data_IF_271493054411
#
_entry.id   IF_271493054411
#
_cell.length_a   1.000
_cell.length_b   1.000
_cell.length_c   1.000
_cell.angle_alpha   90.00
_cell.angle_beta   90.00
_cell.angle_gamma   90.00
#
_symmetry.space_group_name_H-M   'P 1'
#
loop_
_entity.id
_entity.type
_entity.pdbx_description
1 polymer ?
#
# COMPACT_ATOMS: atom_id res chain seq x y z
N UNK A 1 46.35 -2.69 -1.28
CA UNK A 1 46.41 -1.65 -0.16
C UNK A 1 47.33 -0.35 -1.36
N UNK A 2 46.55 0.27 -1.23
CA UNK A 2 46.87 1.26 -1.88
C UNK A 2 45.48 2.67 -1.70
N UNK A 3 44.95 3.73 -1.01
CA UNK A 3 44.08 4.45 -1.15
C UNK A 3 44.55 5.38 -1.64
N UNK A 4 42.91 5.84 -2.52
CA UNK A 4 43.11 7.21 -3.40
C UNK A 4 42.38 8.18 -2.23
N UNK A 5 42.95 9.46 -1.87
CA UNK A 5 42.47 10.47 -1.20
C UNK A 5 41.59 11.22 -2.39
N UNK A 6 40.41 10.99 -2.58
CA UNK A 6 39.44 11.77 -3.28
C UNK A 6 38.98 13.73 -1.72
N UNK A 7 40.22 14.49 -2.83
CA UNK A 7 39.77 15.84 -2.05
C UNK A 7 38.47 16.67 -2.60
N UNK A 8 37.57 16.39 -1.77
CA UNK A 8 36.98 17.27 -1.97
C UNK A 8 36.64 18.78 -1.78
N UNK A 9 36.88 19.49 -2.49
CA UNK A 9 37.15 21.07 -3.31
C UNK A 9 35.60 22.14 -2.34
N UNK A 10 35.49 21.97 -1.17
CA UNK A 10 34.39 22.76 -0.68
C UNK A 10 34.66 24.16 -1.45
N UNK A 11 33.96 24.43 -2.77
CA UNK A 11 33.84 25.82 -2.92
C UNK A 11 32.62 26.66 -2.22
N UNK A 12 33.00 27.89 -1.40
CA UNK A 12 32.39 28.44 -0.25
C UNK A 12 31.99 29.33 -1.24
N UNK A 13 30.40 28.90 -1.16
CA UNK A 13 29.16 29.60 -1.82
C UNK A 13 28.59 30.60 -0.93
N UNK A 14 28.52 31.58 -1.69
CA UNK A 14 28.19 33.10 -0.79
C UNK A 14 26.81 32.42 0.38
N UNK A 15 26.87 33.33 1.68
CA UNK A 15 26.27 33.02 2.89
C UNK A 15 24.63 33.61 2.30
N UNK A 16 23.57 33.11 2.00
CA UNK A 16 22.89 33.04 2.03
C UNK A 16 21.40 32.56 0.96
N UNK A 17 21.32 31.35 0.90
CA UNK A 17 20.10 30.51 0.52
C UNK A 17 20.73 28.87 0.55
N UNK A 18 20.19 28.24 1.96
CA UNK A 18 20.38 26.98 2.31
C UNK A 18 19.32 26.12 2.28
N UNK A 19 18.00 27.36 1.96
CA UNK A 19 16.21 26.66 2.62
C UNK A 19 16.13 25.89 1.62
N UNK A 20 16.80 25.35 0.16
CA UNK A 20 15.96 24.76 -1.01
C UNK A 20 16.53 22.79 -1.04
N UNK A 21 18.11 22.89 -0.69
CA UNK A 21 18.39 21.76 -1.16
C UNK A 21 17.95 20.67 -0.03
N UNK A 22 18.11 20.97 0.80
CA UNK A 22 17.97 20.09 2.16
C UNK A 22 16.09 19.82 2.22
N UNK A 23 15.39 20.38 2.35
CA UNK A 23 14.17 19.99 1.46
C UNK A 23 13.73 19.28 0.23
N UNK A 24 14.66 19.42 -0.89
CA UNK A 24 14.34 18.73 -1.28
C UNK A 24 14.88 17.18 -1.50
N UNK A 25 16.22 17.06 -0.88
CA UNK A 25 17.04 15.69 -0.74
C UNK A 25 16.05 14.79 0.31
N UNK A 26 15.20 15.48 1.32
CA UNK A 26 14.68 14.85 2.00
C UNK A 26 13.27 14.03 2.00
N UNK A 27 12.56 14.81 0.79
CA UNK A 27 11.45 14.43 0.11
C UNK A 27 11.77 13.79 -1.00
N UNK A 28 12.76 13.12 -1.59
CA UNK A 28 13.38 12.07 -2.59
C UNK A 28 13.49 10.75 -1.87
N UNK A 29 14.06 11.33 -0.05
CA UNK A 29 14.42 10.28 0.57
C UNK A 29 13.33 9.58 1.37
N UNK A 30 12.45 10.30 1.66
CA UNK A 30 11.07 9.53 1.64
C UNK A 30 10.16 8.93 1.22
N UNK A 31 9.92 10.03 -0.14
CA UNK A 31 9.54 9.18 -1.53
C UNK A 31 10.02 7.45 -1.60
N UNK A 32 10.77 7.93 -2.02
CA UNK A 32 11.41 6.29 -1.82
C UNK A 32 11.87 5.35 -1.27
N UNK A 33 11.38 5.81 0.29
CA UNK A 33 11.02 4.96 1.62
C UNK A 33 9.64 4.22 1.58
N UNK A 34 9.01 5.15 1.16
CA UNK A 34 7.39 5.09 0.90
C UNK A 34 7.24 3.94 -0.02
N UNK A 35 7.36 4.16 -0.98
CA UNK A 35 7.05 3.51 -2.46
C UNK A 35 7.92 1.71 -2.44
N UNK A 36 8.92 1.82 -1.58
CA UNK A 36 9.54 0.79 -0.65
C UNK A 36 8.81 -0.55 0.06
N UNK A 37 8.43 0.54 1.63
CA UNK A 37 7.53 0.16 2.14
C UNK A 37 5.92 -0.04 1.85
N UNK A 38 5.35 0.34 0.63
CA UNK A 38 4.11 0.48 -0.06
C UNK A 38 4.56 -1.91 -0.92
N UNK A 39 5.77 -1.52 -1.13
CA UNK A 39 5.55 -2.49 -1.81
C UNK A 39 6.18 -3.76 -1.17
N UNK A 40 7.12 -3.74 -0.35
CA UNK A 40 7.02 -4.69 0.80
C UNK A 40 5.79 -5.11 1.78
N UNK A 41 4.56 -4.10 1.83
CA UNK A 41 3.80 -4.36 2.37
C UNK A 41 2.47 -4.86 2.04
N UNK A 42 2.17 -4.72 0.46
CA UNK A 42 1.50 -4.93 -0.33
C UNK A 42 1.07 -5.93 -1.95
N UNK A 43 2.59 -6.27 -2.00
CA UNK A 43 3.40 -6.48 -3.13
C UNK A 43 3.34 -5.43 -4.38
N UNK A 44 3.85 -5.36 -5.36
CA UNK A 44 3.73 -5.00 -6.73
C UNK A 44 2.85 -6.06 -7.59
N UNK A 45 2.14 -5.27 -8.53
CA UNK A 45 1.88 -6.39 -9.91
C UNK A 45 2.47 -6.75 -10.64
N UNK A 46 2.01 -7.73 -10.95
CA UNK A 46 3.46 -8.28 -12.21
C UNK A 46 2.93 -7.81 -13.85
N UNK A 47 4.49 -7.12 -13.50
CA UNK A 47 4.56 -6.37 -14.92
C UNK A 47 4.79 -6.60 -15.92
N UNK A 48 4.74 -8.13 -16.05
CA UNK A 48 4.87 -9.15 -17.57
C UNK A 48 3.95 -9.30 -17.74
N UNK A 49 2.99 -9.70 -17.65
CA UNK A 49 1.34 -9.83 -17.59
C UNK A 49 0.82 -9.07 -18.66
N UNK A 50 1.42 -7.69 -18.36
CA UNK A 50 0.75 -6.31 -18.80
C UNK A 50 1.55 -5.52 -20.19
N UNK A 51 0.60 -5.92 -21.15
CA UNK A 51 0.85 -5.21 -22.76
C UNK A 51 0.07 -4.05 -22.29
N UNK A 52 -0.57 -3.62 -21.00
CA UNK A 52 -1.13 -2.18 -21.08
C UNK A 52 -0.65 -1.33 -20.21
N UNK A 53 0.99 -1.52 -20.07
CA UNK A 53 1.51 -0.50 -18.67
C UNK A 53 1.59 0.64 -19.67
N UNK A 54 1.94 0.85 -20.63
CA UNK A 54 3.18 1.38 -21.51
C UNK A 54 1.87 3.04 -21.20
N UNK A 55 0.23 3.04 -20.82
CA UNK A 55 -0.09 4.12 -20.47
C UNK A 55 -0.78 4.30 -19.39
N UNK A 56 -0.61 4.02 -17.95
CA UNK A 56 -0.87 3.65 -16.78
C UNK A 56 0.03 5.26 -16.43
N UNK A 57 -1.20 5.85 -15.75
CA UNK A 57 -0.51 7.18 -15.53
C UNK A 57 -0.85 8.41 -16.66
N UNK A 58 -1.15 7.70 -17.89
CA UNK A 58 -1.30 8.72 -19.12
C UNK A 58 -2.74 8.76 -18.92
N UNK A 59 -3.24 7.60 -19.16
CA UNK A 59 -4.36 7.80 -19.37
C UNK A 59 -5.62 7.80 -18.33
N UNK A 60 -6.45 8.73 -18.29
CA UNK A 60 -7.71 8.36 -16.82
C UNK A 60 -8.38 6.76 -17.36
N UNK A 61 -8.86 6.05 -16.31
CA UNK A 61 -9.57 5.20 -16.30
C UNK A 61 -10.85 5.34 -15.21
N UNK A 62 -12.25 4.74 -15.77
CA UNK A 62 -13.07 5.02 -14.48
C UNK A 62 -13.12 4.26 -13.96
N UNK A 63 -13.31 4.37 -12.30
CA UNK A 63 -13.11 3.42 -11.38
C UNK A 63 -13.32 2.35 -11.36
N UNK A 64 -14.29 1.69 -11.45
CA UNK A 64 -14.69 0.21 -11.68
C UNK A 64 -13.99 -0.87 -12.75
N UNK A 65 -13.25 0.21 -13.40
CA UNK A 65 -12.72 -0.64 -15.32
C UNK A 65 -11.49 -0.83 -14.24
N UNK A 66 -11.33 0.17 -13.74
CA UNK A 66 -9.96 0.15 -13.40
C UNK A 66 -9.10 -1.07 -12.02
N UNK A 67 -10.47 -0.98 -11.49
CA UNK A 67 -11.07 -2.23 -10.70
C UNK A 67 -10.72 -3.46 -11.06
N UNK A 68 -11.39 -3.68 -12.33
CA UNK A 68 -11.61 -5.12 -13.08
C UNK A 68 -10.11 -5.66 -13.45
N UNK A 69 -9.37 -4.65 -14.35
CA UNK A 69 -7.58 -5.01 -14.49
C UNK A 69 -7.25 -5.33 -13.45
N UNK A 70 -6.95 -4.14 -12.55
CA UNK A 70 -6.36 -4.88 -10.78
C UNK A 70 -6.45 -6.38 -10.45
N UNK A 71 -7.66 -6.88 -10.60
CA UNK A 71 -8.25 -7.85 -10.41
C UNK A 71 -7.81 -8.89 -11.15
N UNK A 72 -7.50 -9.10 -12.60
CA UNK A 72 -6.79 -9.86 -13.26
C UNK A 72 -5.37 -9.78 -13.32
N UNK A 73 -4.49 -8.79 -12.99
CA UNK A 73 -3.13 -8.71 -12.54
C UNK A 73 -2.61 -9.10 -11.43
N UNK A 74 -3.33 -9.92 -10.67
CA UNK A 74 -2.61 -10.37 -9.25
C UNK A 74 -1.38 -11.20 -9.61
N UNK A 75 -0.44 -10.90 -8.98
CA UNK A 75 1.10 -11.53 -8.76
C UNK A 75 0.39 -13.27 -8.40
N UNK A 76 -0.07 -12.89 -7.37
CA UNK A 76 -0.64 -14.27 -6.62
C UNK A 76 -1.90 -14.66 -6.35
N UNK A 77 -2.67 -15.62 -5.91
CA UNK A 77 -3.37 -16.01 -5.62
C UNK A 77 -4.85 -14.82 -4.51
N UNK A 78 -5.80 -13.99 -4.89
CA UNK A 78 -6.00 -13.37 -3.67
C UNK A 78 -6.58 -13.63 -2.65
N UNK A 79 -6.81 -15.05 -2.62
CA UNK A 79 -7.29 -15.77 -1.05
C UNK A 79 -6.18 -16.37 -0.20
N UNK A 80 -5.01 -16.18 -0.99
CA UNK A 80 -3.77 -16.24 -0.27
C UNK A 80 -2.83 -15.36 -0.36
N UNK A 81 -2.11 -14.33 -0.08
CA UNK A 81 -1.65 -13.32 -0.49
C UNK A 81 -0.38 -13.63 -0.09
N UNK A 82 0.68 -13.44 -0.70
CA UNK A 82 2.28 -13.81 -0.42
C UNK A 82 2.51 -12.99 0.24
N UNK A 83 2.41 -11.73 0.16
CA UNK A 83 3.34 -10.22 1.02
C UNK A 83 2.94 -10.54 2.71
N UNK A 84 3.52 -10.62 3.54
CA UNK A 84 3.68 -11.13 4.85
C UNK A 84 2.47 -10.49 5.77
N UNK A 85 2.87 -9.11 5.38
CA UNK A 85 1.83 -8.03 6.10
C UNK A 85 0.01 -8.51 5.40
N UNK A 86 -0.03 -8.52 3.98
CA UNK A 86 -1.30 -9.16 3.47
C UNK A 86 -1.78 -9.88 3.66
N UNK A 87 -0.99 -11.26 4.17
CA UNK A 87 -1.24 -12.56 4.85
C UNK A 87 -1.57 -12.31 5.97
N UNK A 88 -1.03 -11.91 6.83
CA UNK A 88 -1.42 -12.02 8.00
C UNK A 88 -2.42 -11.17 8.72
N UNK A 89 -3.22 -9.48 7.75
CA UNK A 89 -3.90 -8.76 7.75
C UNK A 89 -5.49 -9.88 7.06
N UNK A 90 -5.01 -10.22 6.20
CA UNK A 90 -6.22 -11.79 5.61
C UNK A 90 -6.60 -12.28 6.50
N UNK A 91 -5.84 -13.52 7.01
CA UNK A 91 -6.31 -14.09 8.08
C UNK A 91 -6.81 -13.88 9.18
N UNK A 92 -6.19 -12.38 9.61
CA UNK A 92 -7.06 -11.89 10.75
C UNK A 92 -8.79 -11.07 10.75
N UNK A 93 -8.85 -10.47 9.70
CA UNK A 93 -10.41 -10.42 9.02
C UNK A 93 -11.20 -11.52 8.92
N UNK A 94 -10.14 -12.24 8.21
CA UNK A 94 -11.28 -13.93 7.94
C UNK A 94 -12.04 -14.63 9.45
N UNK A 95 -10.70 -14.40 10.09
CA UNK A 95 -10.89 -14.84 11.81
C UNK A 95 -11.88 -13.72 12.40
N UNK A 96 -11.59 -12.59 12.53
CA UNK A 96 -13.15 -11.61 12.89
C UNK A 96 -14.32 -11.52 12.71
N UNK A 97 -14.22 -11.93 10.99
CA UNK A 97 -15.76 -12.37 10.74
C UNK A 97 -16.14 -13.73 11.18
N UNK A 98 -15.56 -14.22 11.55
CA UNK A 98 -15.44 -16.28 11.47
C UNK A 98 -16.21 -16.76 10.17
N UNK A 99 -15.31 -16.57 9.42
CA UNK A 99 -15.58 -17.16 7.78
C UNK A 99 -15.07 -18.67 7.90
N UNK A 100 -16.33 -19.94 7.69
CA UNK A 100 -16.00 -21.21 7.35
C UNK A 100 -15.03 -21.49 6.03
N UNK A 101 -14.79 -20.39 5.34
CA UNK A 101 -14.16 -20.33 4.12
C UNK A 101 -13.77 -19.09 4.05
N UNK A 102 -12.15 -19.27 3.80
CA UNK A 102 -11.20 -18.23 4.01
C UNK A 102 -11.25 -17.83 2.21
N UNK A 103 -11.94 -18.10 1.29
CA UNK A 103 -11.82 -18.10 0.17
C UNK A 103 -12.87 -16.77 -0.91
N UNK A 104 -13.94 -17.04 0.43
CA UNK A 104 -15.03 -15.86 0.42
C UNK A 104 -13.80 -14.46 0.26
N UNK A 105 -13.04 -14.02 1.26
CA UNK A 105 -11.99 -13.05 1.36
C UNK A 105 -11.30 -12.82 0.71
N UNK A 106 -10.77 -11.60 -0.29
CA UNK A 106 -9.71 -11.51 -1.28
C UNK A 106 -8.76 -10.50 -1.40
N UNK A 107 -7.72 -10.57 -0.99
CA UNK A 107 -6.97 -9.20 -1.10
C UNK A 107 -6.69 -9.21 -2.41
N UNK A 108 -6.12 -7.80 -2.86
CA UNK A 108 -5.84 -7.18 -4.28
C UNK A 108 -4.96 -5.87 -3.94
N UNK A 109 -3.65 -6.48 -4.61
CA UNK A 109 -2.85 -5.27 -4.67
C UNK A 109 -3.11 -4.34 -5.75
N UNK A 110 -3.20 -2.71 -5.77
CA UNK A 110 -2.71 -2.12 -6.19
C UNK A 110 -2.21 -0.60 -6.80
N UNK A 111 -1.16 -1.46 -6.04
CA UNK A 111 0.68 -0.39 -6.15
C UNK A 111 0.84 -0.49 -7.53
N UNK A 112 1.11 0.42 -8.60
CA UNK A 112 1.44 1.10 -9.66
C UNK A 112 0.37 0.81 -10.85
N UNK A 113 -0.97 0.59 -10.28
CA UNK A 113 -2.46 0.40 -11.24
C UNK A 113 -3.02 1.87 -11.54
N UNK A 114 -3.37 1.71 -12.44
CA UNK A 114 -4.47 3.20 -12.87
C UNK A 114 -5.59 3.42 -11.41
N UNK A 115 -5.62 2.06 -10.54
CA UNK A 115 -6.37 2.44 -9.68
C UNK A 115 -5.80 3.43 -8.50
N UNK A 116 -4.24 3.15 -8.44
CA UNK A 116 -3.68 3.83 -7.40
C UNK A 116 -3.06 5.21 -8.14
N UNK A 117 -3.17 5.16 -9.24
CA UNK A 117 -2.43 6.98 -10.05
C UNK A 117 -3.66 7.47 -9.96
N UNK A 118 -4.41 7.17 -10.43
CA UNK A 118 -5.97 8.54 -10.55
C UNK A 118 -6.86 8.08 -9.54
N UNK A 119 -7.42 7.15 -8.58
CA UNK A 119 -8.49 6.95 -7.68
C UNK A 119 -7.78 6.88 -6.08
N UNK A 120 -6.35 6.39 -5.72
CA UNK A 120 -5.80 6.97 -4.50
C UNK A 120 -5.88 5.99 -3.52
N UNK A 121 -6.13 3.80 -4.36
CA UNK A 121 -5.93 3.27 -4.03
C UNK A 121 -5.24 2.59 -4.01
N UNK A 122 -4.41 1.93 -2.75
CA UNK A 122 -3.06 1.04 -2.88
C UNK A 122 -3.23 -0.67 -2.99
N UNK A 123 -4.70 -0.55 -2.01
CA UNK A 123 -5.02 -1.99 -2.06
C UNK A 123 -6.46 -2.21 -1.85
N UNK A 124 -7.14 -3.25 -2.18
CA UNK A 124 -8.38 -3.65 -1.49
C UNK A 124 -8.53 -4.57 -1.33
N UNK A 125 -9.53 -5.07 -0.27
CA UNK A 125 -10.36 -6.71 0.06
C UNK A 125 -11.70 -6.77 -0.69
N UNK A 126 -12.13 -7.65 -1.09
CA UNK A 126 -13.15 -8.22 -1.36
C UNK A 126 -14.03 -9.44 -0.91
N UNK A 127 -14.85 -9.18 -0.24
CA UNK A 127 -15.62 -10.48 0.72
C UNK A 127 -16.89 -10.63 -0.26
N UNK A 128 -16.64 -11.92 -0.65
CA UNK A 128 -18.55 -12.50 -1.00
C UNK A 128 -18.98 -13.02 0.07
N UNK A 129 -20.57 -12.56 0.14
CA UNK A 129 -21.06 -12.87 1.37
C UNK A 129 -21.78 -14.26 0.87
N UNK A 130 -22.58 -14.80 1.50
CA UNK A 130 -23.64 -16.13 1.28
C UNK A 130 -24.33 -16.04 0.07
N UNK A 131 -25.07 -14.62 -0.01
CA UNK A 131 -25.88 -14.36 -1.04
C UNK A 131 -25.49 -14.15 -2.33
N UNK A 132 -23.94 -14.17 -2.41
CA UNK A 132 -23.56 -13.95 -3.49
C UNK A 132 -23.44 -12.14 -3.76
N UNK A 133 -23.56 -11.39 -2.83
CA UNK A 133 -23.15 -10.22 -2.92
C UNK A 133 -21.26 -9.85 -2.38
N UNK A 134 -21.27 -8.89 -3.31
CA UNK A 134 -19.99 -8.17 -2.72
C UNK A 134 -19.62 -6.92 -2.66
N UNK A 135 -18.95 -7.08 -1.16
CA UNK A 135 -18.47 -6.24 -0.21
C UNK A 135 -16.85 -6.02 -0.71
N UNK A 136 -16.64 -4.71 -1.03
CA UNK A 136 -15.48 -3.94 -1.50
C UNK A 136 -15.06 -3.17 -0.12
N UNK A 137 -13.80 -3.16 0.48
CA UNK A 137 -12.69 -2.30 0.78
C UNK A 137 -11.82 -1.53 0.98
N UNK A 138 -11.79 -0.82 0.21
CA UNK A 138 -10.48 0.22 -0.66
C UNK A 138 -9.12 0.55 0.94
N UNK A 139 -8.00 0.15 0.61
CA UNK A 139 -6.77 0.84 1.68
C UNK A 139 -6.23 1.67 0.84
N UNK A 140 -5.37 2.76 1.44
CA UNK A 140 -4.43 3.47 1.20
C UNK A 140 -3.40 3.51 2.67
N UNK A 141 -2.05 3.41 1.98
CA UNK A 141 -1.04 3.23 3.50
C UNK A 141 -0.86 4.55 3.34
N UNK A 142 -0.14 5.33 4.10
CA UNK A 142 0.57 6.44 4.28
C UNK A 142 1.95 6.62 5.31
N UNK A 143 2.98 7.02 5.02
CA UNK A 143 3.99 7.58 6.11
C UNK A 143 3.65 8.84 7.01
N UNK A 144 2.51 10.33 6.25
CA UNK A 144 2.05 11.31 6.33
C UNK A 144 1.01 11.51 6.74
N UNK A 145 0.90 11.81 8.31
CA UNK A 145 -0.38 11.70 8.90
C UNK A 145 -0.68 13.69 8.35
N UNK A 146 0.54 14.50 8.04
CA UNK A 146 -0.25 15.65 7.73
C UNK A 146 -0.61 16.00 6.18
N UNK A 147 -0.77 15.20 5.57
CA UNK A 147 -1.20 15.24 4.17
C UNK A 147 -2.25 15.33 3.15
N UNK A 148 -3.06 14.48 4.44
CA UNK A 148 -4.45 13.36 3.97
C UNK A 148 -5.49 14.64 4.62
N UNK A 149 -5.75 15.12 4.34
CA UNK A 149 -7.40 16.25 4.74
C UNK A 149 -8.62 15.77 4.33
N UNK A 150 -8.52 14.51 3.17
CA UNK A 150 -9.23 13.73 2.12
C UNK A 150 -8.69 12.62 2.00
N UNK A 151 -8.45 11.26 2.74
CA UNK A 151 -8.59 10.03 2.25
C UNK A 151 -9.88 9.71 1.75
N UNK A 152 -9.71 8.99 0.14
CA UNK A 152 -10.58 8.51 -0.69
C UNK A 152 -10.69 7.25 -0.43
N UNK A 153 -9.86 6.39 0.01
CA UNK A 153 -9.48 4.85 0.70
C UNK A 153 -10.87 4.78 1.80
N UNK A 154 -11.55 3.55 1.66
CA UNK A 154 -12.36 3.26 2.99
C UNK A 154 -11.33 3.49 4.72
N UNK A 155 -10.29 2.97 4.47
CA UNK A 155 -8.86 2.41 5.55
C UNK A 155 -7.63 3.06 5.14
N UNK A 156 -7.64 3.86 6.00
CA UNK A 156 -6.11 4.65 6.31
C UNK A 156 -5.00 3.91 7.15
N UNK A 157 -4.06 3.83 6.16
CA UNK A 157 -2.73 2.14 7.42
C UNK A 157 -2.07 3.76 7.37
N UNK A 158 -1.87 4.24 8.51
CA UNK A 158 -0.46 4.91 8.74
C UNK A 158 0.69 3.86 9.34
N UNK A 159 1.86 4.02 8.17
CA UNK A 159 2.98 3.31 8.68
C UNK A 159 3.92 4.21 9.53
N UNK A 160 4.73 3.44 9.89
CA UNK A 160 5.84 4.52 10.47
C UNK A 160 7.06 4.64 9.30
N UNK A 161 7.68 5.63 9.74
CA UNK A 161 8.70 6.18 8.74
C UNK A 161 10.05 5.33 8.43
N UNK A 162 10.33 4.65 9.46
CA UNK A 162 10.98 3.20 9.13
C UNK A 162 10.39 2.14 8.52
N UNK A 163 9.07 2.11 8.41
CA UNK A 163 8.94 0.70 8.43
C UNK A 163 8.64 0.13 9.61
N UNK A 164 8.22 -1.50 8.99
CA UNK A 164 7.39 -2.55 10.45
C UNK A 164 8.22 -3.55 9.86
N UNK A 165 9.73 -3.96 10.86
CA UNK A 165 9.74 -5.14 10.86
C UNK A 165 8.96 -6.36 11.41
N UNK A 166 8.76 -7.42 10.86
CA UNK A 166 8.21 -8.21 11.63
C UNK A 166 8.94 -8.90 12.62
N UNK A 167 10.08 -8.86 12.75
CA UNK A 167 11.09 -9.65 13.85
C UNK A 167 11.31 -8.63 15.23
N UNK A 168 11.77 -7.21 14.52
CA UNK A 168 12.49 -6.20 15.37
C UNK A 168 11.05 -5.94 15.98
N UNK A 169 10.04 -5.64 15.48
CA UNK A 169 8.82 -4.79 15.73
C UNK A 169 7.80 -5.49 16.14
N UNK A 170 7.91 -6.62 16.51
CA UNK A 170 6.92 -7.65 16.83
C UNK A 170 5.45 -7.77 17.06
N UNK A 171 5.74 -6.62 18.52
CA UNK A 171 4.55 -6.04 19.09
C UNK A 171 3.55 -5.00 18.27
N UNK A 172 4.87 -4.32 17.54
CA UNK A 172 4.11 -2.77 16.94
C UNK A 172 3.22 -3.60 16.14
N UNK A 173 3.87 -5.00 15.08
CA UNK A 173 3.16 -5.32 13.67
C UNK A 173 2.23 -5.71 14.20
N UNK A 174 1.97 -6.39 15.08
CA UNK A 174 0.94 -7.66 15.57
C UNK A 174 -0.02 -6.66 16.05
N UNK A 175 -0.05 -5.60 16.81
CA UNK A 175 -1.13 -4.53 16.81
C UNK A 175 -1.57 -3.61 15.91
N UNK A 176 -1.19 -3.66 14.88
CA UNK A 176 -0.94 -3.09 13.56
C UNK A 176 -1.90 -3.75 13.08
N UNK A 177 -1.58 -4.62 12.83
CA UNK A 177 -2.53 -5.62 11.84
C UNK A 177 -3.77 -6.09 12.76
N UNK A 178 -3.96 -5.78 13.97
CA UNK A 178 -5.32 -5.98 14.41
C UNK A 178 -5.88 -4.99 14.86
N UNK A 179 -5.53 -3.56 15.01
CA UNK A 179 -5.59 -2.76 14.49
C UNK A 179 -6.44 -2.29 12.76
N UNK A 180 -6.09 -2.54 12.03
CA UNK A 180 -6.95 -2.50 11.10
C UNK A 180 -7.47 -3.38 10.45
N UNK A 181 -7.53 -4.71 11.17
CA UNK A 181 -8.42 -5.68 11.09
C UNK A 181 -9.32 -5.07 11.42
N UNK A 182 -9.37 -4.65 12.88
CA UNK A 182 -10.79 -4.57 13.60
C UNK A 182 -11.46 -3.58 12.83
N UNK A 183 -10.85 -2.70 12.07
CA UNK A 183 -11.23 -1.61 10.86
C UNK A 183 -12.41 -1.75 10.41
N UNK A 184 -11.50 -2.68 9.19
CA UNK A 184 -11.89 -3.50 8.06
C UNK A 184 -13.25 -4.28 8.68
N UNK A 185 -13.43 -5.07 9.66
CA UNK A 185 -14.22 -5.93 9.79
C UNK A 185 -15.39 -4.85 10.69
N UNK A 186 -15.65 -3.87 11.19
CA UNK A 186 -16.57 -2.69 11.57
C UNK A 186 -17.03 -2.17 10.55
N UNK A 187 -16.32 -1.76 9.22
CA UNK A 187 -16.45 -1.69 8.11
C UNK A 187 -17.46 -2.36 7.24
N UNK A 188 -17.21 -3.67 6.86
CA UNK A 188 -17.21 -4.67 6.64
C UNK A 188 -18.90 -5.54 7.28
N UNK A 189 -19.40 -5.29 8.33
CA UNK A 189 -20.62 -5.31 8.99
C UNK A 189 -21.10 -4.37 8.87
N UNK A 190 -20.89 -3.14 8.99
CA UNK A 190 -21.91 -1.83 8.52
C UNK A 190 -22.09 -1.69 7.23
N UNK A 191 -21.70 -2.54 6.17
CA UNK A 191 -21.96 -2.63 4.76
C UNK A 191 -22.86 -3.83 4.62
N UNK A 192 -22.69 -4.72 5.31
CA UNK A 192 -23.72 -5.96 5.25
C UNK A 192 -24.99 -5.90 5.70
N UNK A 193 -25.38 -5.02 6.54
CA UNK A 193 -26.70 -4.27 7.28
C UNK A 193 -27.71 -3.26 6.18
#
# INVERSE_FOLDING_TARGET
MAKWPVFLEIKKLPKGRVFGIMEIMNKFESAYTGKLIEEEVFGGLDRERVGVLNDIGKTYLPYRQAMEIVKKMQPFDPSDPEPLFANDLHATIAEGLKLDDYDRLKFFTALNSHLDFFHGVDAFFELTLEDGKKIVITLDITQNVSSKDTCKADVLILMPDQGLDPQDDRKMYTDKIKQTAEEIVAIIKSKAD
#
